data_IF_052011245964
#
_entry.id   IF_052011245964
#
_cell.length_a   1.000
_cell.length_b   1.000
_cell.length_c   1.000
_cell.angle_alpha   90.00
_cell.angle_beta   90.00
_cell.angle_gamma   90.00
#
_symmetry.space_group_name_H-M   'P 1'
#
loop_
_entity.id
_entity.type
_entity.pdbx_description
1 polymer ?
#
# COMPACT_ATOMS: atom_id res chain seq x y z
N UNK A 1 -44.54 14.60 29.63
CA UNK A 1 -43.10 14.13 30.63
C UNK A 1 -42.24 13.13 29.55
N UNK A 2 -41.70 13.16 28.50
CA UNK A 2 -41.30 11.85 27.76
C UNK A 2 -39.88 11.54 28.04
N UNK A 3 -39.51 9.95 28.35
CA UNK A 3 -38.55 9.58 28.95
C UNK A 3 -36.71 9.57 28.27
N UNK A 4 -36.32 9.78 28.78
CA UNK A 4 -34.46 10.40 28.25
C UNK A 4 -33.89 9.23 27.63
N UNK A 5 -34.17 8.07 27.62
CA UNK A 5 -33.91 6.85 27.02
C UNK A 5 -34.60 6.95 25.79
N UNK A 6 -35.24 7.86 25.05
CA UNK A 6 -35.79 7.48 23.63
C UNK A 6 -34.80 8.66 22.37
N UNK A 7 -34.58 9.53 23.24
CA UNK A 7 -33.68 10.64 22.83
C UNK A 7 -32.21 10.10 22.41
N UNK A 8 -31.49 9.36 23.11
CA UNK A 8 -30.32 8.32 22.46
C UNK A 8 -30.52 7.75 21.44
N UNK A 9 -31.40 6.75 21.43
CA UNK A 9 -31.64 5.85 20.10
C UNK A 9 -31.84 6.42 18.94
N UNK A 10 -32.38 8.02 18.66
CA UNK A 10 -32.82 9.08 17.70
C UNK A 10 -31.44 9.27 17.38
N UNK A 11 -30.99 9.78 18.04
CA UNK A 11 -29.51 10.49 17.70
C UNK A 11 -28.31 9.39 17.18
N UNK A 12 -28.51 7.61 17.25
CA UNK A 12 -27.19 6.97 16.74
C UNK A 12 -27.89 6.30 15.45
N UNK A 13 -29.50 6.58 15.29
CA UNK A 13 -29.71 6.45 13.80
C UNK A 13 -29.32 7.32 13.32
N UNK A 14 -29.38 8.84 13.08
CA UNK A 14 -28.75 9.74 11.87
C UNK A 14 -27.34 9.76 12.36
N UNK A 15 -26.41 9.45 12.95
CA UNK A 15 -24.67 9.16 12.90
C UNK A 15 -24.98 7.85 12.17
N UNK A 16 -25.64 6.95 12.08
CA UNK A 16 -25.32 5.72 11.38
C UNK A 16 -25.60 6.20 9.37
N UNK A 17 -26.75 6.92 9.48
CA UNK A 17 -27.08 7.11 8.27
C UNK A 17 -26.16 8.52 7.28
N UNK A 18 -25.88 9.20 8.02
CA UNK A 18 -24.76 9.94 7.95
C UNK A 18 -23.18 9.48 7.65
N UNK A 19 -22.75 8.37 8.22
CA UNK A 19 -21.56 7.64 8.22
C UNK A 19 -21.77 6.78 6.81
N UNK A 20 -23.07 6.05 6.71
CA UNK A 20 -23.48 5.19 5.58
C UNK A 20 -23.16 6.20 4.15
N UNK A 21 -23.80 7.55 4.49
CA UNK A 21 -23.80 8.57 2.84
C UNK A 21 -22.26 9.13 2.82
N UNK A 22 -21.62 8.87 4.20
CA UNK A 22 -19.98 9.44 3.54
C UNK A 22 -19.31 8.32 3.40
N UNK A 23 -19.56 7.44 3.80
CA UNK A 23 -18.96 6.02 3.13
C UNK A 23 -19.27 5.70 1.89
N UNK A 24 -20.44 5.76 0.91
CA UNK A 24 -20.73 5.81 -0.68
C UNK A 24 -20.00 7.22 -1.29
N UNK A 25 -19.67 7.91 -0.66
CA UNK A 25 -18.95 9.27 -1.31
C UNK A 25 -17.58 8.88 -1.61
N UNK A 26 -16.75 8.33 0.06
CA UNK A 26 -15.69 8.14 -0.28
C UNK A 26 -15.41 6.98 -1.31
N UNK A 27 -15.93 5.91 -1.26
CA UNK A 27 -16.37 4.87 -2.29
C UNK A 27 -15.92 5.31 -4.04
N UNK A 28 -16.85 6.15 -4.42
CA UNK A 28 -16.53 6.57 -5.41
C UNK A 28 -15.68 7.37 -5.73
N UNK A 29 -15.04 8.21 -4.78
CA UNK A 29 -13.85 8.81 -4.86
C UNK A 29 -12.58 7.85 -4.71
N UNK A 30 -12.78 7.02 -4.00
CA UNK A 30 -11.94 5.94 -4.15
C UNK A 30 -11.61 4.98 -5.46
N UNK A 31 -12.38 4.82 -6.24
CA UNK A 31 -12.94 4.58 -7.85
C UNK A 31 -11.97 5.20 -8.33
N UNK A 32 -12.24 6.25 -8.63
CA UNK A 32 -11.34 7.25 -9.32
C UNK A 32 -10.35 7.63 -9.23
N UNK A 33 -9.56 7.88 -7.99
CA UNK A 33 -8.39 7.80 -7.43
C UNK A 33 -7.83 6.47 -7.19
N UNK A 34 -8.05 5.37 -7.54
CA UNK A 34 -7.52 4.11 -8.10
C UNK A 34 -7.24 4.03 -9.66
N UNK A 35 -7.99 4.26 -10.04
CA UNK A 35 -7.71 4.64 -11.82
C UNK A 35 -6.35 5.58 -11.78
N UNK A 36 -6.27 6.60 -11.56
CA UNK A 36 -5.62 7.38 -11.54
C UNK A 36 -4.59 7.09 -10.99
N UNK A 37 -4.04 6.31 -9.57
CA UNK A 37 -2.58 5.93 -9.14
C UNK A 37 -2.32 4.87 -10.10
N UNK A 38 -3.29 4.06 -10.85
CA UNK A 38 -2.32 3.09 -12.37
C UNK A 38 -2.14 3.56 -12.77
N UNK A 39 -2.69 4.69 -13.38
CA UNK A 39 -2.19 5.45 -14.40
C UNK A 39 -1.13 6.37 -14.09
N UNK A 40 -0.82 7.35 -12.84
CA UNK A 40 0.56 7.59 -12.31
C UNK A 40 1.57 6.35 -12.69
N UNK A 41 1.44 5.38 -12.42
CA UNK A 41 2.39 4.05 -12.18
C UNK A 41 2.70 4.22 -13.01
N UNK A 42 2.20 3.50 -14.12
CA UNK A 42 2.37 2.97 -15.54
C UNK A 42 3.10 4.26 -16.84
N UNK A 43 2.98 5.74 -16.48
CA UNK A 43 3.54 6.47 -16.50
C UNK A 43 5.10 6.51 -16.00
N UNK A 44 5.05 6.80 -14.87
CA UNK A 44 6.56 6.21 -14.12
C UNK A 44 7.20 5.54 -14.57
N UNK A 45 6.75 4.29 -14.83
CA UNK A 45 7.15 3.08 -15.29
C UNK A 45 7.89 3.24 -16.18
N UNK A 46 7.12 3.90 -17.34
CA UNK A 46 7.77 4.58 -18.93
C UNK A 46 8.55 5.33 -18.81
N UNK A 47 8.36 6.41 -17.75
CA UNK A 47 9.91 7.62 -17.97
C UNK A 47 10.92 6.88 -17.58
N UNK A 48 10.67 6.07 -16.15
CA UNK A 48 11.94 5.70 -15.68
C UNK A 48 12.83 4.44 -16.91
N UNK A 49 12.68 3.65 -17.86
CA UNK A 49 12.72 2.91 -19.02
C UNK A 49 13.00 3.60 -19.72
N UNK A 50 12.56 5.16 -19.92
CA UNK A 50 13.16 5.79 -20.91
C UNK A 50 14.55 6.84 -20.61
N UNK A 51 14.55 6.78 -19.04
CA UNK A 51 15.44 7.72 -18.50
C UNK A 51 16.66 6.68 -18.69
N UNK A 52 16.61 5.07 -18.71
CA UNK A 52 17.26 3.82 -18.11
C UNK A 52 17.99 3.89 -19.94
N UNK A 53 17.07 4.14 -20.47
CA UNK A 53 17.57 3.39 -22.34
C UNK A 53 16.94 1.97 -22.63
N UNK A 54 16.18 1.45 -22.01
CA UNK A 54 15.75 0.15 -21.72
C UNK A 54 14.58 -0.07 -22.72
N UNK A 55 14.62 -1.01 -23.46
CA UNK A 55 13.36 -1.23 -24.49
C UNK A 55 12.72 -1.74 -23.48
N UNK A 56 11.12 -1.89 -24.03
CA UNK A 56 10.02 -2.68 -23.04
C UNK A 56 10.04 -4.25 -23.30
N UNK A 57 10.86 -4.91 -24.28
CA UNK A 57 10.87 -6.59 -23.86
C UNK A 57 12.01 -6.43 -22.92
N UNK A 58 13.25 -5.95 -22.88
CA UNK A 58 14.60 -5.73 -22.11
C UNK A 58 13.93 -5.62 -20.28
N UNK A 59 13.15 -4.46 -20.11
CA UNK A 59 12.42 -4.59 -18.90
C UNK A 59 11.61 -5.82 -18.59
N UNK A 60 10.83 -6.15 -19.14
CA UNK A 60 9.50 -7.40 -19.24
C UNK A 60 10.53 -8.51 -19.27
N UNK A 61 11.71 -8.78 -19.87
CA UNK A 61 12.36 -9.69 -19.49
C UNK A 61 13.01 -9.89 -18.03
N UNK A 62 13.64 -8.31 -18.04
CA UNK A 62 13.88 -8.80 -16.66
C UNK A 62 13.31 -8.66 -14.93
N UNK A 63 12.23 -8.27 -15.19
CA UNK A 63 11.42 -8.42 -14.31
C UNK A 63 10.07 -9.71 -14.16
N UNK A 64 10.88 -10.84 -15.18
CA UNK A 64 10.56 -11.78 -15.52
C UNK A 64 8.42 -12.09 -15.83
N UNK A 65 7.71 -11.05 -16.54
CA UNK A 65 7.07 -10.74 -17.46
C UNK A 65 6.65 -10.48 -17.99
N UNK A 66 5.50 -10.87 -18.91
CA UNK A 66 5.18 -11.03 -20.09
C UNK A 66 5.53 -9.74 -21.26
N UNK A 67 5.75 -9.41 -22.10
CA UNK A 67 5.80 -8.14 -23.13
C UNK A 67 4.33 -7.39 -22.85
N UNK A 68 3.43 -8.15 -23.49
CA UNK A 68 1.94 -7.57 -23.56
C UNK A 68 1.60 -7.12 -22.31
N UNK A 69 1.78 -7.51 -21.11
CA UNK A 69 1.16 -7.39 -19.69
C UNK A 69 1.86 -6.21 -19.07
N UNK A 70 3.42 -6.35 -19.42
CA UNK A 70 4.01 -5.36 -19.10
C UNK A 70 3.61 -3.79 -20.05
N UNK A 71 3.28 -3.61 -21.22
CA UNK A 71 2.48 -2.96 -22.17
C UNK A 71 1.32 -1.84 -21.70
N UNK A 72 0.28 -3.29 -20.91
CA UNK A 72 -0.62 -3.11 -20.80
C UNK A 72 -0.86 -2.20 -19.37
N UNK A 73 0.22 -2.74 -18.64
CA UNK A 73 0.88 -1.49 -17.23
C UNK A 73 1.40 -0.25 -17.73
N UNK A 74 1.86 -0.27 -18.37
CA UNK A 74 2.41 1.49 -18.62
C UNK A 74 1.40 2.01 -19.60
N UNK A 75 0.25 1.97 -19.58
CA UNK A 75 -0.34 2.36 -20.25
C UNK A 75 -2.03 2.67 -19.52
N UNK A 76 -1.82 2.04 -17.91
CA UNK A 76 -2.64 2.22 -16.84
C UNK A 76 -3.93 1.37 -17.16
N UNK A 77 -4.11 0.22 -18.13
CA UNK A 77 -4.45 -0.56 -18.52
C UNK A 77 -5.06 -1.68 -17.44
N UNK A 78 -3.12 -1.83 -16.35
CA UNK A 78 -4.24 -2.76 -15.94
C UNK A 78 -2.85 -2.56 -14.53
N UNK A 79 -3.76 -3.13 -13.47
CA UNK A 79 -3.22 -3.31 -12.01
C UNK A 79 -2.11 -4.01 -12.06
N UNK A 80 -0.80 -3.63 -11.66
CA UNK A 80 0.29 -4.36 -11.26
C UNK A 80 0.02 -4.73 -9.37
N UNK A 81 0.60 -6.54 -9.22
CA UNK A 81 0.74 -7.03 -7.74
C UNK A 81 2.01 -6.02 -7.48
N UNK A 82 2.24 -6.16 -5.99
CA UNK A 82 3.20 -5.62 -5.32
C UNK A 82 4.37 -6.63 -5.38
N UNK A 83 4.88 -7.63 -5.79
CA UNK A 83 5.64 -8.52 -6.28
C UNK A 83 5.93 -7.83 -7.47
N UNK A 84 4.82 -8.11 -8.52
CA UNK A 84 5.32 -7.40 -9.93
C UNK A 84 5.79 -6.39 -10.33
N UNK A 85 5.24 -5.15 -9.18
CA UNK A 85 6.15 -4.17 -9.04
C UNK A 85 7.54 -4.13 -8.48
N UNK A 86 7.99 -5.16 -7.67
CA UNK A 86 9.20 -5.45 -6.99
C UNK A 86 10.01 -5.85 -8.05
N UNK A 87 9.46 -6.51 -8.68
CA UNK A 87 10.37 -7.01 -9.95
C UNK A 87 10.53 -6.00 -11.24
N UNK A 88 9.56 -5.42 -11.64
CA UNK A 88 9.83 -3.96 -12.37
C UNK A 88 10.94 -3.08 -11.57
N UNK A 89 11.17 -2.69 -10.38
CA UNK A 89 11.66 -1.98 -9.65
C UNK A 89 13.31 -2.44 -9.84
N UNK A 90 13.36 -4.14 -9.91
CA UNK A 90 14.37 -5.15 -9.55
C UNK A 90 14.66 -4.16 -11.72
N UNK A 91 14.31 -4.94 -12.25
CA UNK A 91 14.78 -4.64 -14.07
C UNK A 91 15.16 -3.24 -14.14
N UNK A 92 14.57 -1.93 -13.38
CA UNK A 92 14.68 -0.61 -13.23
C UNK A 92 15.95 -0.05 -13.14
N UNK A 93 16.79 -1.11 -11.75
CA UNK A 93 17.73 -0.86 -10.80
C UNK A 93 16.84 0.70 -9.89
N UNK A 94 15.89 0.30 -9.45
CA UNK A 94 15.09 1.62 -8.83
C UNK A 94 14.33 1.15 -7.61
N UNK A 95 14.47 1.49 -6.45
CA UNK A 95 13.40 1.27 -5.20
C UNK A 95 12.75 0.87 -4.96
N UNK A 96 12.13 -0.58 -4.68
CA UNK A 96 10.98 -0.62 -5.39
C UNK A 96 9.25 -0.17 -4.02
N UNK A 97 9.85 0.55 -3.03
CA UNK A 97 9.36 1.60 -2.36
C UNK A 97 8.86 2.79 -3.31
N UNK A 98 9.55 3.17 -4.19
CA UNK A 98 9.18 4.19 -4.84
C UNK A 98 7.90 3.77 -5.94
N UNK A 99 8.27 2.44 -6.44
CA UNK A 99 7.29 1.91 -7.09
C UNK A 99 5.79 1.83 -6.18
N UNK A 100 5.70 1.77 -5.26
CA UNK A 100 4.59 1.03 -4.06
C UNK A 100 3.71 2.52 -3.84
N UNK A 101 4.99 3.91 -3.44
CA UNK A 101 4.40 4.82 -3.84
C UNK A 101 3.74 5.64 -4.74
N UNK A 102 4.09 5.11 -5.79
CA UNK A 102 2.92 5.48 -7.22
C UNK A 102 2.52 5.16 -7.12
N UNK A 103 2.40 3.86 -6.35
CA UNK A 103 0.73 2.46 -6.79
C UNK A 103 -0.03 3.18 -5.68
N UNK A 104 0.51 3.76 -4.73
CA UNK A 104 -0.34 3.98 -3.68
C UNK A 104 -0.93 2.61 -2.78
N UNK A 105 -0.15 1.53 -2.89
CA UNK A 105 0.03 0.95 -2.30
C UNK A 105 1.16 1.18 -1.12
N UNK A 106 1.63 2.09 -1.02
CA UNK A 106 2.68 2.68 0.03
C UNK A 106 2.22 4.08 0.24
N UNK A 107 0.93 4.56 1.20
CA UNK A 107 1.41 6.14 1.46
C UNK A 107 1.96 6.55 2.43
N UNK A 108 3.26 6.81 2.09
CA UNK A 108 3.95 7.34 3.71
C UNK A 108 3.51 8.41 4.22
N UNK A 109 2.13 9.35 3.71
CA UNK A 109 1.27 10.11 4.36
C UNK A 109 -0.05 9.37 5.08
N UNK A 110 0.09 8.20 4.68
CA UNK A 110 -1.41 7.47 5.34
C UNK A 110 -0.99 7.34 7.20
N UNK A 111 0.28 6.83 7.10
CA UNK A 111 0.81 7.03 8.26
C UNK A 111 0.73 7.99 9.46
N UNK A 112 1.27 9.12 8.65
CA UNK A 112 1.42 10.60 9.32
C UNK A 112 -0.25 10.52 9.01
N UNK A 113 -0.89 11.34 8.60
CA UNK A 113 -2.27 11.79 8.31
C UNK A 113 -3.18 11.09 9.03
N UNK A 114 -2.92 10.02 9.00
CA UNK A 114 -4.00 9.14 10.84
C UNK A 114 -3.00 9.76 11.49
N UNK A 115 -2.19 9.45 12.06
CA UNK A 115 -1.49 10.19 13.48
C UNK A 115 -1.42 11.36 13.79
N UNK A 116 -1.07 12.47 12.55
CA UNK A 116 -1.70 13.64 13.02
C UNK A 116 -2.77 14.04 13.08
N UNK A 117 -3.98 13.36 12.44
CA UNK A 117 -5.56 14.01 12.91
C UNK A 117 -6.09 13.41 14.09
N UNK A 118 -5.34 11.78 14.34
CA UNK A 118 -5.67 11.40 15.87
C UNK A 118 -4.87 12.61 17.27
N UNK A 119 -4.47 12.84 17.03
CA UNK A 119 -3.25 13.99 17.47
C UNK A 119 -4.15 15.38 17.72
N UNK A 120 -4.67 15.69 16.89
CA UNK A 120 -5.51 16.63 16.49
C UNK A 120 -6.69 16.52 17.75
N UNK A 121 -7.60 15.37 16.53
CA UNK A 121 -8.40 15.24 17.52
C UNK A 121 -8.66 14.60 19.06
N UNK A 122 -7.42 14.70 19.88
CA UNK A 122 -7.61 13.82 21.20
C UNK A 122 -7.82 15.40 22.25
N UNK A 123 -9.31 14.84 22.79
CA UNK A 123 -9.25 16.43 23.54
C UNK A 123 -8.95 16.03 25.40
N UNK A 124 -8.20 15.29 25.19
CA UNK A 124 -6.84 15.01 26.77
C UNK A 124 -6.05 16.16 26.49
N UNK A 125 -5.37 16.25 25.41
CA UNK A 125 -4.50 17.05 25.24
C UNK A 125 -4.98 18.96 24.79
N UNK A 126 -3.95 19.43 25.97
CA UNK A 126 -4.07 20.76 25.32
C UNK A 126 -3.80 21.20 23.94
N UNK A 127 -3.91 22.35 23.26
CA UNK A 127 -3.23 22.65 21.88
C UNK A 127 -2.45 22.33 21.71
N UNK A 128 -1.47 23.45 22.89
CA UNK A 128 -0.24 23.88 22.95
C UNK A 128 0.49 22.06 23.03
N UNK A 129 0.61 20.93 24.39
CA UNK A 129 1.15 20.03 23.93
C UNK A 129 0.71 19.09 22.71
N UNK A 130 -0.61 19.41 22.04
CA UNK A 130 -0.54 19.23 20.55
C UNK A 130 0.83 19.82 19.51
N UNK A 131 0.89 20.92 19.20
CA UNK A 131 1.59 21.56 19.15
C UNK A 131 3.24 21.14 19.43
N UNK A 132 3.25 20.80 20.52
CA UNK A 132 4.98 19.65 20.56
C UNK A 132 5.11 18.51 19.95
N UNK A 133 3.99 17.80 20.36
CA UNK A 133 3.66 16.90 19.73
C UNK A 133 3.88 16.44 18.22
N UNK A 134 3.21 17.34 17.41
CA UNK A 134 3.05 17.97 16.26
C UNK A 134 4.28 17.82 16.15
N UNK A 135 5.18 18.59 16.40
CA UNK A 135 6.49 19.33 15.84
C UNK A 135 7.46 18.15 16.23
N UNK A 136 7.31 17.56 17.25
CA UNK A 136 8.44 16.59 17.20
C UNK A 136 7.97 14.81 16.46
N UNK A 137 7.03 14.67 16.27
CA UNK A 137 6.51 13.80 15.51
C UNK A 137 7.07 14.05 13.92
N UNK A 138 6.65 14.93 13.64
CA UNK A 138 7.31 15.45 11.86
C UNK A 138 8.85 15.89 11.93
N UNK A 139 9.57 15.71 12.84
CA UNK A 139 10.90 15.85 12.90
C UNK A 139 11.65 14.22 12.73
N UNK A 140 10.62 13.43 13.81
CA UNK A 140 11.44 11.84 14.27
C UNK A 140 10.99 11.46 12.74
N UNK A 141 9.69 11.61 12.54
CA UNK A 141 9.42 10.97 10.75
C UNK A 141 9.86 11.38 9.68
N UNK A 142 10.82 12.45 9.54
CA UNK A 142 11.92 13.23 8.50
C UNK A 142 13.30 12.45 9.08
N UNK A 143 13.05 12.69 10.19
CA UNK A 143 14.36 11.32 10.30
C UNK A 143 14.40 10.37 10.30
N UNK A 144 13.60 9.07 10.28
CA UNK A 144 13.32 8.21 9.82
C UNK A 144 13.10 7.94 8.65
N UNK A 145 12.87 8.60 7.62
CA UNK A 145 12.83 9.06 6.29
C UNK A 145 13.73 9.00 5.89
N UNK A 146 14.68 9.65 6.64
CA UNK A 146 16.29 9.96 6.09
C UNK A 146 17.17 8.71 6.77
N UNK A 147 16.93 8.34 7.89
CA UNK A 147 17.45 7.13 8.50
C UNK A 147 17.38 5.75 8.48
N UNK A 148 16.03 5.55 6.95
CA UNK A 148 15.63 4.04 6.86
C UNK A 148 16.82 3.74 6.30
N UNK A 149 17.05 2.26 6.71
CA UNK A 149 18.42 1.73 6.56
C UNK A 149 17.48 0.81 4.97
N UNK A 150 17.69 0.61 3.98
CA UNK A 150 17.54 -0.74 3.29
C UNK A 150 16.94 -1.65 3.78
N UNK A 151 15.55 -1.83 4.09
CA UNK A 151 15.08 -3.07 4.99
C UNK A 151 16.04 -4.71 3.87
N UNK A 152 16.27 -5.19 4.88
CA UNK A 152 16.80 -6.27 4.72
C UNK A 152 15.96 -7.47 4.59
N UNK A 153 15.72 -7.61 3.77
CA UNK A 153 14.74 -8.80 3.45
C UNK A 153 14.90 -9.85 4.52
N UNK A 154 14.00 -10.34 5.50
CA UNK A 154 13.85 -11.58 6.24
C UNK A 154 13.80 -12.59 5.33
N UNK A 155 14.67 -13.45 4.72
CA UNK A 155 15.30 -14.73 4.32
C UNK A 155 14.35 -15.21 5.34
N UNK A 156 12.79 -15.78 4.98
CA UNK A 156 12.07 -17.22 5.54
C UNK A 156 12.55 -18.30 4.70
N UNK A 157 13.73 -18.93 4.96
CA UNK A 157 14.19 -20.01 4.50
C UNK A 157 12.82 -20.71 5.22
N UNK A 158 12.34 -21.40 4.29
CA UNK A 158 11.37 -22.92 4.62
C UNK A 158 12.52 -23.86 3.96
N UNK A 159 12.53 -24.87 5.10
CA UNK A 159 13.11 -26.62 4.70
C UNK A 159 12.03 -27.04 3.75
N UNK A 160 12.26 -26.76 2.34
CA UNK A 160 12.13 -27.95 1.52
C UNK A 160 12.25 -29.30 2.12
N UNK A 161 10.85 -30.07 3.27
CA UNK A 161 10.75 -31.85 3.23
C UNK A 161 10.52 -32.04 2.32
N UNK A 162 11.53 -32.67 1.15
CA UNK A 162 11.19 -33.63 0.53
C UNK A 162 10.87 -34.98 1.15
N UNK A 163 9.28 -35.73 0.50
CA UNK A 163 8.82 -36.60 0.50
C UNK A 163 10.03 -37.86 0.45
N UNK A 164 9.92 -38.71 1.10
CA UNK A 164 10.90 -39.81 0.79
C UNK A 164 9.48 -40.90 0.86
N UNK A 165 10.02 -40.98 -1.00
CA UNK A 165 9.19 -42.71 -1.42
C UNK A 165 9.92 -43.62 -0.28
N UNK A 166 9.18 -44.04 0.23
CA UNK A 166 9.26 -45.88 0.55
C UNK A 166 8.45 -46.94 -0.27
N UNK A 167 8.55 -47.86 -0.97
CA UNK A 167 8.98 -49.01 -1.73
C UNK A 167 9.80 -49.83 -0.99
N UNK A 168 8.76 -50.89 -0.74
CA UNK A 168 9.26 -52.23 0.08
C UNK A 168 8.11 -52.58 1.50
N UNK A 169 7.42 -53.93 0.63
CA UNK A 169 6.95 -55.34 0.42
C UNK A 169 6.49 -55.79 1.81
N UNK A 170 5.63 -56.98 2.08
CA UNK A 170 5.53 -57.95 2.74
C UNK A 170 4.64 -57.82 3.97
N UNK A 171 3.47 -58.33 4.00
CA UNK A 171 2.99 -59.82 4.50
C UNK A 171 1.67 -59.89 4.59
N UNK A 172 0.90 -61.15 4.26
CA UNK A 172 -0.42 -61.88 4.91
C UNK A 172 -1.28 -61.13 6.33
N UNK A 173 -2.54 -61.34 5.09
CA UNK A 173 -3.77 -62.07 6.27
C UNK A 173 -5.27 -62.10 5.13
#
# INVERSE_FOLDING_TARGET
MQKPTEFVRGQVSSVRDTVATAAASAAAEAGTVSDTVTSQVGDFIRAQRGAAQVSLRELARAAGVSNPYLSQVERGLRKPSAEILSSIARGLKISAETLYEQAGILDRRSGTAGTVAAIRADEALSERHKAVLLELYETYARDAAVSAPMATVPTRTAPFTATPSTTTQEELA
#
